data_IF_199095622595
#
_entry.id   IF_199095622595
#
_cell.length_a   1.000
_cell.length_b   1.000
_cell.length_c   1.000
_cell.angle_alpha   90.00
_cell.angle_beta   90.00
_cell.angle_gamma   90.00
#
_symmetry.space_group_name_H-M   'P 1'
#
loop_
_entity.id
_entity.type
_entity.pdbx_description
1 polymer ?
#
# COMPACT_ATOMS: atom_id res chain seq x y z
N UNK A 1 11.49 1.16 -12.96
CA UNK A 1 10.37 1.39 -11.99
C UNK A 1 11.36 0.70 -10.72
N UNK A 2 11.23 1.33 -9.42
CA UNK A 2 11.56 0.40 -8.46
C UNK A 2 10.56 0.77 -6.92
N UNK A 3 10.92 -0.46 -5.51
CA UNK A 3 10.34 -0.21 -4.75
C UNK A 3 9.82 1.41 -4.57
N UNK A 4 10.71 2.07 -4.05
CA UNK A 4 10.71 3.21 -3.77
C UNK A 4 10.12 4.07 -4.56
N UNK A 5 10.18 4.24 -5.67
CA UNK A 5 9.44 4.94 -6.84
C UNK A 5 7.74 4.79 -6.45
N UNK A 6 7.69 3.07 -6.07
CA UNK A 6 6.14 2.72 -6.59
C UNK A 6 5.57 3.38 -5.10
N UNK A 7 6.27 3.79 -3.81
CA UNK A 7 5.50 3.75 -2.54
C UNK A 7 5.89 5.92 -2.75
N UNK A 8 6.92 6.50 -3.32
CA UNK A 8 6.05 8.12 -3.91
C UNK A 8 5.06 8.35 -5.21
N UNK A 9 4.91 7.43 -5.52
CA UNK A 9 3.10 7.77 -6.36
C UNK A 9 2.37 7.49 -5.25
N UNK A 10 2.14 6.41 -4.46
CA UNK A 10 1.26 6.35 -3.61
C UNK A 10 1.24 7.46 -2.87
N UNK A 11 2.52 8.15 -2.46
CA UNK A 11 2.34 9.52 -1.82
C UNK A 11 1.89 10.42 -2.97
N UNK A 12 2.66 10.79 -4.42
CA UNK A 12 1.93 11.32 -4.75
C UNK A 12 -0.17 11.59 -4.99
N UNK A 13 -0.72 10.46 -5.60
CA UNK A 13 -2.17 10.10 -5.21
C UNK A 13 -2.34 10.05 -4.28
N UNK A 14 -2.07 10.22 -2.53
CA UNK A 14 -2.18 10.21 -1.81
C UNK A 14 -3.38 9.59 -1.06
N UNK A 15 -4.40 9.81 -1.64
CA UNK A 15 -6.21 9.32 -1.50
C UNK A 15 -5.86 7.94 -1.93
N UNK A 16 -5.56 6.98 -1.26
CA UNK A 16 -5.66 5.82 -1.67
C UNK A 16 -6.58 4.45 -1.35
N UNK A 17 -7.05 3.90 -1.46
CA UNK A 17 -7.57 2.83 -0.46
C UNK A 17 -6.81 1.82 0.17
N UNK A 18 -7.11 1.50 1.54
CA UNK A 18 -6.55 0.54 2.27
C UNK A 18 -7.11 -0.40 2.53
N UNK A 19 -7.20 -1.70 2.59
CA UNK A 19 -8.28 -2.78 2.63
C UNK A 19 -7.57 -3.45 3.87
N UNK A 20 -8.47 -3.86 4.67
CA UNK A 20 -7.71 -4.68 6.43
C UNK A 20 -8.80 -5.77 6.40
N UNK A 21 -8.77 -6.61 7.36
CA UNK A 21 -9.86 -7.75 7.58
C UNK A 21 -10.61 -7.43 9.07
N UNK A 22 -11.50 -7.40 9.33
CA UNK A 22 -11.68 -7.51 10.31
C UNK A 22 -11.98 -8.75 11.63
N UNK A 23 -12.56 -8.61 12.78
CA UNK A 23 -12.45 -9.70 13.61
C UNK A 23 -13.22 -11.44 13.61
N UNK A 24 -13.73 -11.40 12.37
CA UNK A 24 -14.50 -12.05 11.29
C UNK A 24 -13.74 -12.69 9.80
N UNK A 25 -12.75 -12.22 9.93
CA UNK A 25 -12.44 -12.28 8.17
C UNK A 25 -13.07 -11.63 7.82
N UNK A 26 -13.73 -10.96 7.72
CA UNK A 26 -14.68 -9.59 6.02
C UNK A 26 -13.45 -8.87 6.22
N UNK A 27 -13.36 -8.75 4.95
CA UNK A 27 -12.64 -7.72 4.29
C UNK A 27 -13.26 -6.35 4.83
N UNK A 28 -12.52 -5.30 4.71
CA UNK A 28 -12.95 -3.73 5.12
C UNK A 28 -12.01 -2.88 4.66
N UNK A 29 -12.86 -1.86 3.76
CA UNK A 29 -12.05 -0.84 2.66
C UNK A 29 -12.53 0.81 3.10
N UNK A 30 -11.64 1.48 2.59
CA UNK A 30 -11.51 3.34 3.35
C UNK A 30 -10.49 3.49 2.68
N UNK A 31 -10.56 5.13 2.29
CA UNK A 31 -9.37 6.22 1.96
C UNK A 31 -9.06 6.42 2.87
N UNK A 32 -7.28 6.60 3.24
CA UNK A 32 -6.76 6.51 3.98
C UNK A 32 -5.28 7.92 2.84
N UNK A 33 -4.84 8.98 3.44
CA UNK A 33 -4.17 9.63 3.22
C UNK A 33 -3.15 9.02 3.41
N UNK A 34 -1.98 8.60 2.05
CA UNK A 34 -0.13 8.43 2.33
C UNK A 34 0.42 9.70 3.09
N UNK A 35 1.16 10.08 4.27
CA UNK A 35 1.06 10.59 4.76
C UNK A 35 2.88 11.10 4.49
N UNK A 36 3.43 10.34 4.41
CA UNK A 36 4.71 10.52 4.08
C UNK A 36 5.38 9.08 3.62
N UNK A 37 6.76 9.34 2.98
CA UNK A 37 7.38 7.93 2.40
C UNK A 37 8.53 8.53 2.57
N UNK A 38 9.44 7.87 3.37
CA UNK A 38 10.67 7.86 3.76
C UNK A 38 11.26 6.75 4.43
N UNK A 39 12.86 6.44 4.38
CA UNK A 39 14.14 5.34 4.30
C UNK A 39 12.93 4.11 4.02
N UNK A 40 12.76 3.85 2.66
CA UNK A 40 11.80 2.90 2.55
C UNK A 40 10.81 1.79 2.97
N UNK A 41 9.86 2.86 3.34
CA UNK A 41 8.55 2.50 4.12
C UNK A 41 7.78 3.69 3.82
N UNK A 42 5.99 3.42 4.17
CA UNK A 42 4.95 3.88 3.46
C UNK A 42 4.65 4.06 5.54
N UNK A 43 3.86 5.35 5.18
CA UNK A 43 3.76 6.35 6.75
C UNK A 43 2.47 6.77 6.41
N UNK A 44 1.81 6.38 7.93
CA UNK A 44 0.28 6.67 7.58
C UNK A 44 -0.32 6.61 8.95
N UNK A 45 -1.54 7.72 9.46
CA UNK A 45 -2.06 7.56 10.95
C UNK A 45 -3.87 7.30 10.72
N UNK A 46 -3.80 7.12 12.06
CA UNK A 46 -5.63 7.09 12.25
C UNK A 46 -6.15 6.92 13.17
N UNK A 47 -7.04 7.78 14.29
CA UNK A 47 -7.33 8.14 15.31
C UNK A 47 -8.04 6.37 16.21
N UNK A 48 -7.33 6.22 17.24
CA UNK A 48 -7.48 5.33 18.20
C UNK A 48 -9.55 5.32 18.49
N UNK A 49 -9.50 4.45 18.51
CA UNK A 49 -11.23 4.34 18.46
C UNK A 49 -12.11 3.80 17.51
N UNK A 50 -11.52 3.72 16.07
CA UNK A 50 -12.20 3.81 14.75
C UNK A 50 -11.93 2.24 14.70
N UNK A 51 -12.50 1.35 13.62
CA UNK A 51 -12.51 0.03 13.56
C UNK A 51 -11.32 -0.42 12.89
N UNK A 52 -10.72 0.93 11.95
CA UNK A 52 -9.54 0.67 11.53
C UNK A 52 -8.19 0.54 12.03
N UNK A 53 -8.48 1.16 12.81
CA UNK A 53 -7.33 1.27 14.42
C UNK A 53 -7.11 -0.60 14.95
N UNK A 54 -8.36 -0.80 15.13
CA UNK A 54 -8.96 -2.12 16.09
C UNK A 54 -7.80 -3.13 14.89
N UNK A 55 -8.50 -2.58 13.48
CA UNK A 55 -7.91 -4.20 12.49
C UNK A 55 -6.95 -4.21 12.23
N UNK A 56 -6.00 -3.08 12.09
CA UNK A 56 -4.44 -2.58 12.34
C UNK A 56 -3.67 -3.13 13.79
N UNK A 57 -4.25 -2.91 14.80
CA UNK A 57 -3.60 -3.59 16.15
C UNK A 57 -3.89 -4.69 16.40
N UNK A 58 -4.80 -5.41 15.75
CA UNK A 58 -5.20 -7.16 16.22
C UNK A 58 -4.39 -7.66 15.08
N UNK A 59 -4.24 -7.35 13.66
CA UNK A 59 -3.98 -8.29 12.67
C UNK A 59 -2.94 -7.48 11.87
N UNK A 60 -3.03 -6.57 11.56
CA UNK A 60 -1.59 -5.77 10.91
C UNK A 60 -1.56 -5.79 9.09
N UNK A 61 -2.32 -7.34 8.71
CA UNK A 61 -2.40 -7.52 7.55
C UNK A 61 -3.29 -6.33 6.84
N UNK A 62 -2.18 -5.66 5.43
CA UNK A 62 -3.11 -4.53 4.93
C UNK A 62 -2.53 -4.45 3.51
N UNK A 63 -3.75 -4.34 2.57
CA UNK A 63 -3.39 -3.97 1.80
C UNK A 63 -3.60 -2.57 1.12
N UNK A 64 -3.09 -1.86 0.25
CA UNK A 64 -2.86 -0.18 -0.30
C UNK A 64 -3.00 -0.44 -1.74
N UNK A 65 -4.12 0.63 -2.64
CA UNK A 65 -3.79 0.85 -3.91
C UNK A 65 -4.03 2.32 -4.21
N UNK A 66 -3.65 2.71 -5.22
CA UNK A 66 -3.87 3.63 -5.69
C UNK A 66 -3.92 3.60 -7.29
N UNK A 67 -4.53 5.07 -8.29
CA UNK A 67 -4.35 5.05 -9.50
C UNK A 67 -4.12 6.51 -9.55
N UNK A 68 -3.08 6.54 -10.38
CA UNK A 68 -2.82 8.08 -10.88
C UNK A 68 -3.68 8.75 -12.49
N UNK A 69 -3.44 9.87 -12.62
CA UNK A 69 -4.23 10.00 -13.90
C UNK A 69 -3.74 9.81 -15.15
N UNK A 70 -2.69 9.05 -15.18
CA UNK A 70 -2.01 8.39 -15.91
C UNK A 70 -2.25 6.83 -16.91
N UNK A 71 -3.18 6.38 -15.85
CA UNK A 71 -3.63 5.57 -15.35
C UNK A 71 -2.68 3.78 -15.09
N UNK A 72 -1.42 4.73 -14.26
CA UNK A 72 -0.71 4.07 -13.52
C UNK A 72 -1.17 4.09 -11.86
N UNK A 73 -1.29 2.46 -11.91
CA UNK A 73 -1.65 2.06 -9.91
C UNK A 73 -0.27 1.30 -9.48
N UNK A 74 -0.76 1.57 -8.58
CA UNK A 74 0.36 1.27 -7.58
C UNK A 74 -0.43 0.04 -6.68
N UNK A 75 -0.20 -1.19 -5.99
CA UNK A 75 -0.86 -2.07 -5.27
C UNK A 75 0.12 -2.46 -4.07
N UNK A 76 0.56 -2.39 -2.92
CA UNK A 76 1.59 -2.71 -1.83
C UNK A 76 0.29 -3.88 -0.75
N UNK A 77 1.09 -4.96 -0.74
CA UNK A 77 0.72 -5.85 0.54
C UNK A 77 1.54 -5.86 1.39
N UNK A 78 1.21 -6.02 2.77
CA UNK A 78 2.13 -6.02 3.59
C UNK A 78 1.87 -5.93 4.96
N UNK A 79 2.53 -5.42 5.88
CA UNK A 79 1.73 -5.55 7.18
C UNK A 79 2.42 -4.07 7.68
N UNK A 80 1.16 -3.55 8.34
CA UNK A 80 1.28 -1.95 9.07
C UNK A 80 1.73 -2.48 10.53
N UNK A 81 2.75 -1.94 11.11
CA UNK A 81 2.99 -1.71 12.38
C UNK A 81 3.13 -0.20 12.95
N UNK A 82 2.35 -0.47 13.96
CA UNK A 82 2.54 0.92 15.07
C UNK A 82 3.93 1.55 15.89
N UNK A 83 3.69 2.30 15.52
CA UNK A 83 4.99 3.28 15.62
C UNK A 83 5.10 3.48 17.50
N UNK A 84 6.18 3.33 18.13
CA UNK A 84 6.69 3.81 19.43
C UNK A 84 6.56 4.87 20.05
N UNK A 85 7.33 5.71 19.50
CA UNK A 85 7.49 7.33 19.98
C UNK A 85 6.24 7.80 18.79
N UNK A 86 4.86 8.14 19.09
CA UNK A 86 3.93 8.33 18.74
C UNK A 86 3.94 10.04 18.55
N UNK A 87 4.14 10.31 19.68
CA UNK A 87 4.28 12.16 19.70
C UNK A 87 5.02 12.31 18.51
N UNK A 88 6.25 12.17 18.61
CA UNK A 88 7.37 12.62 17.30
C UNK A 88 7.13 11.79 15.77
N UNK A 89 6.49 11.00 16.01
CA UNK A 89 6.21 10.75 14.83
C UNK A 89 4.72 11.34 14.05
N UNK A 90 3.94 11.61 14.42
CA UNK A 90 2.50 12.18 15.27
C UNK A 90 3.25 13.98 14.15
N UNK A 91 4.00 14.58 15.06
CA UNK A 91 4.69 15.75 14.76
C UNK A 91 5.15 15.88 13.57
N UNK A 92 6.04 15.20 13.15
CA UNK A 92 6.42 14.81 12.03
C UNK A 92 6.09 14.67 10.89
N UNK A 93 4.39 13.41 10.59
CA UNK A 93 3.60 13.88 9.84
C UNK A 93 2.71 14.91 9.80
N UNK A 94 2.35 15.72 11.00
CA UNK A 94 1.69 16.89 10.38
C UNK A 94 2.71 18.17 10.11
N UNK A 95 3.96 18.31 10.29
CA UNK A 95 4.87 19.00 9.55
C UNK A 95 5.30 18.38 8.10
N UNK A 96 5.50 17.41 7.36
CA UNK A 96 5.17 16.86 6.23
C UNK A 96 3.52 17.47 5.55
N UNK A 97 2.49 17.42 6.31
CA UNK A 97 1.08 17.63 5.88
C UNK A 97 0.48 18.97 6.37
N UNK A 98 0.54 20.51 6.93
CA UNK A 98 0.04 21.17 7.17
C UNK A 98 -1.55 21.18 7.04
N UNK A 99 -1.72 20.66 6.04
CA UNK A 99 -3.26 21.10 6.01
C UNK A 99 -4.31 20.25 6.95
N UNK A 100 -3.64 19.21 7.25
CA UNK A 100 -3.84 18.38 9.07
C UNK A 100 -4.09 19.36 9.88
N UNK A 101 -3.38 19.88 10.37
CA UNK A 101 -3.36 21.35 11.40
C UNK A 101 -5.11 21.91 11.60
N UNK A 102 -6.00 21.92 10.54
CA UNK A 102 -7.33 22.61 10.31
C UNK A 102 -8.31 21.61 10.59
N UNK A 103 -7.85 19.84 10.47
CA UNK A 103 -8.53 18.81 11.03
C UNK A 103 -8.61 18.35 12.35
N UNK A 104 -7.32 18.72 12.68
CA UNK A 104 -6.65 18.36 14.37
C UNK A 104 -5.61 19.48 14.94
N UNK A 105 -6.42 20.20 15.15
CA UNK A 105 -5.47 21.40 15.92
C UNK A 105 -5.19 21.18 16.74
N UNK A 106 -3.76 21.55 17.69
CA UNK A 106 -3.06 21.87 18.52
C UNK A 106 -3.05 19.86 19.41
N UNK A 107 -3.15 20.35 20.17
CA UNK A 107 -2.96 18.62 21.19
C UNK A 107 -4.50 17.91 20.78
N UNK A 108 -5.21 18.15 20.03
CA UNK A 108 -5.94 17.49 19.36
C UNK A 108 -5.61 16.19 18.51
N UNK A 109 -4.57 16.16 17.31
CA UNK A 109 -3.79 15.86 16.64
C UNK A 109 -3.26 14.35 17.92
N UNK A 110 -2.65 14.48 19.29
CA UNK A 110 -2.20 13.34 19.64
C UNK A 110 -3.83 12.21 19.99
N UNK A 111 -4.84 12.29 19.37
CA UNK A 111 -5.56 11.09 19.32
C UNK A 111 -5.13 9.98 18.54
N UNK A 112 -4.64 10.34 17.16
CA UNK A 112 -4.24 10.10 16.31
C UNK A 112 -2.70 9.08 16.98
N UNK A 113 -3.18 7.40 16.29
CA UNK A 113 -1.80 7.26 16.33
C UNK A 113 -0.68 6.28 15.09
N UNK A 114 0.65 6.83 14.81
CA UNK A 114 1.16 6.38 13.70
C UNK A 114 1.29 4.53 13.30
N UNK A 115 1.39 4.76 12.18
CA UNK A 115 2.08 3.58 11.26
C UNK A 115 2.31 3.35 10.28
N UNK A 116 3.45 2.82 9.83
CA UNK A 116 4.27 2.03 8.78
C UNK A 116 3.99 0.97 8.18
N UNK A 117 4.28 0.88 7.21
CA UNK A 117 4.62 -0.66 6.20
C UNK A 117 6.06 -0.34 5.47
N UNK A 118 6.49 -1.30 5.93
CA UNK A 118 8.09 -1.39 6.02
C UNK A 118 8.29 -3.00 4.96
N UNK A 119 7.89 -3.81 5.04
CA UNK A 119 7.71 -5.07 4.67
C UNK A 119 6.61 -5.17 3.69
N UNK A 120 6.80 -5.49 2.78
CA UNK A 120 5.54 -6.66 1.72
C UNK A 120 5.94 -6.75 0.43
N UNK A 121 5.05 -7.26 -0.35
CA UNK A 121 5.29 -6.54 -1.93
C UNK A 121 4.22 -5.63 -2.10
N UNK A 122 5.02 -4.97 -3.65
CA UNK A 122 4.49 -4.00 -4.34
C UNK A 122 4.40 -4.51 -6.24
N UNK A 123 3.42 -4.21 -6.50
CA UNK A 123 3.18 -4.28 -7.65
C UNK A 123 3.25 -3.03 -8.16
N UNK A 124 3.86 -2.37 -9.57
CA UNK A 124 3.89 -1.53 -10.16
C UNK A 124 2.73 -2.12 -11.88
N UNK A 125 1.72 -1.46 -12.20
CA UNK A 125 0.64 -1.47 -13.24
C UNK A 125 0.24 -0.25 -14.28
N UNK A 126 1.02 -0.19 -15.66
CA UNK A 126 0.67 0.99 -16.67
C UNK A 126 -0.40 -0.09 -17.40
N UNK A 127 -1.57 0.73 -17.30
CA UNK A 127 -2.53 0.27 -18.51
C UNK A 127 -2.27 1.48 -19.62
N UNK A 128 -2.05 2.67 -19.47
CA UNK A 128 -1.51 3.30 -20.59
C UNK A 128 -0.16 2.92 -21.62
N UNK A 129 0.26 1.52 -21.37
CA UNK A 129 1.16 0.63 -22.54
C UNK A 129 0.39 -0.33 -23.15
N UNK A 130 1.12 -0.48 -24.37
CA UNK A 130 0.38 -1.60 -25.10
C UNK A 130 1.56 -2.42 -25.55
N UNK A 131 1.68 -3.72 -25.00
CA UNK A 131 0.92 -4.28 -24.05
C UNK A 131 1.05 -3.44 -22.86
N UNK A 132 -0.21 -3.76 -21.98
CA UNK A 132 0.17 -3.76 -20.16
C UNK A 132 1.32 -3.65 -19.86
N UNK A 133 1.95 -2.86 -19.07
CA UNK A 133 3.09 -3.42 -18.34
C UNK A 133 3.04 -3.47 -17.19
N UNK A 134 3.44 -4.76 -16.15
CA UNK A 134 3.61 -4.93 -15.20
C UNK A 134 4.90 -5.53 -14.40
N UNK A 135 4.96 -5.33 -13.08
CA UNK A 135 6.21 -5.18 -12.41
C UNK A 135 5.98 -5.20 -11.57
N UNK A 136 6.60 -6.53 -10.68
CA UNK A 136 6.32 -6.50 -9.15
C UNK A 136 7.77 -6.50 -8.08
N UNK A 137 7.65 -5.94 -6.87
CA UNK A 137 9.35 -5.49 -6.49
C UNK A 137 8.45 -5.74 -4.87
N UNK A 138 10.03 -6.45 -4.07
CA UNK A 138 9.87 -6.46 -2.78
C UNK A 138 10.31 -5.30 -2.29
N UNK A 139 9.18 -5.58 -0.67
CA UNK A 139 9.73 -4.45 0.05
C UNK A 139 10.28 -4.66 1.33
N UNK A 140 11.76 -3.91 1.52
CA UNK A 140 12.29 -4.45 3.06
C UNK A 140 12.35 -6.17 2.90
N UNK A 141 11.87 -6.41 4.02
CA UNK A 141 12.22 -8.04 4.11
C UNK A 141 11.11 -9.22 3.39
N UNK A 142 9.86 -8.18 2.37
CA UNK A 142 9.19 -9.19 1.67
C UNK A 142 9.91 -10.02 0.92
N UNK A 143 8.96 -10.66 0.14
CA UNK A 143 9.26 -10.95 -1.25
C UNK A 143 8.65 -10.97 -2.63
N UNK A 144 8.60 -11.25 -3.52
CA UNK A 144 7.62 -11.12 -5.22
C UNK A 144 7.30 -12.87 -4.56
N UNK A 145 6.17 -12.69 -4.89
CA UNK A 145 4.77 -13.75 -5.06
C UNK A 145 5.36 -14.23 -6.82
N UNK A 146 5.58 -15.09 -7.54
CA UNK A 146 5.64 -15.37 -8.82
C UNK A 146 4.26 -15.21 -9.15
N UNK A 147 4.11 -14.63 -10.68
CA UNK A 147 2.68 -14.44 -10.71
C UNK A 147 2.59 -14.67 -12.57
N UNK A 148 1.70 -15.54 -13.12
CA UNK A 148 1.65 -15.99 -14.54
C UNK A 148 1.36 -17.09 -14.34
N UNK A 149 1.23 -18.13 -15.34
CA UNK A 149 0.68 -19.25 -15.68
C UNK A 149 2.15 -20.23 -15.73
N UNK A 150 1.87 -21.34 -14.81
CA UNK A 150 2.82 -22.06 -14.60
C UNK A 150 2.79 -23.05 -16.28
N UNK A 151 3.73 -23.60 -16.82
CA UNK A 151 3.83 -24.45 -17.75
C UNK A 151 4.41 -25.67 -17.31
N UNK A 152 3.08 -26.67 -16.88
CA UNK A 152 3.10 -28.12 -16.35
C UNK A 152 3.73 -28.85 -17.03
N UNK A 153 4.78 -30.25 -16.83
CA UNK A 153 4.87 -31.43 -17.14
C UNK A 153 4.03 -32.03 -18.48
N UNK A 154 2.63 -31.91 -18.33
CA UNK A 154 1.46 -32.31 -19.04
C UNK A 154 2.06 -31.29 -20.67
N UNK A 155 2.70 -30.44 -20.46
CA UNK A 155 2.77 -29.31 -21.85
C UNK A 155 3.26 -29.89 -23.15
N UNK A 156 2.56 -29.99 -24.27
CA UNK A 156 3.55 -30.86 -25.63
C UNK A 156 3.87 -29.68 -26.32
N UNK A 157 4.27 -28.67 -25.78
CA UNK A 157 4.50 -27.66 -26.50
C UNK A 157 3.75 -26.93 -27.86
N UNK A 158 2.90 -26.84 -28.04
CA UNK A 158 1.83 -26.49 -28.84
C UNK A 158 1.59 -25.19 -29.63
N UNK A 159 2.41 -24.14 -28.63
CA UNK A 159 1.94 -22.82 -28.82
C UNK A 159 0.75 -22.33 -28.54
N UNK A 160 -0.39 -23.37 -28.69
CA UNK A 160 -1.93 -22.59 -29.14
C UNK A 160 -1.91 -21.32 -27.31
N UNK A 161 -1.54 -21.55 -26.49
CA UNK A 161 -1.69 -21.01 -25.89
C UNK A 161 -1.44 -19.05 -25.16
N UNK A 162 0.18 -19.26 -26.25
CA UNK A 162 0.85 -18.68 -26.61
C UNK A 162 0.47 -17.31 -27.44
N UNK A 163 -0.21 -17.29 -28.69
CA UNK A 163 -1.30 -17.56 -29.38
C UNK A 163 -2.21 -16.99 -29.27
N UNK A 164 -2.96 -17.39 -27.86
CA UNK A 164 -4.34 -16.43 -27.71
C UNK A 164 -4.35 -15.97 -26.14
N UNK A 165 -3.02 -15.97 -26.04
CA UNK A 165 -2.90 -15.42 -24.75
C UNK A 165 -3.20 -13.44 -24.83
N UNK A 166 -3.84 -12.63 -24.15
CA UNK A 166 -4.55 -11.53 -24.77
C UNK A 166 -3.47 -10.37 -24.01
N UNK A 167 -2.15 -10.83 -23.52
CA UNK A 167 -1.01 -10.19 -22.96
C UNK A 167 0.16 -10.32 -23.78
#
# INVERSE_FOLDING_TARGET
MDAQRCLEMLREIKDCAFATVDENGAPQVRIIDVMLVEDGALYFCTSRGKDFHRQLTRDGRVAVTGLNKDWQMVRLTGTAHRLRDRRAWIDRIFEANPSMNGVYPGESRYILDPFCICEGELEFFDLGKAPIYRESFALGAGHVTPKGFEITGACIGCGLCAERCPQ
#
